data_IF_711882718854
#
_entry.id   IF_711882718854
#
_cell.length_a   1.000
_cell.length_b   1.000
_cell.length_c   1.000
_cell.angle_alpha   90.00
_cell.angle_beta   90.00
_cell.angle_gamma   90.00
#
_symmetry.space_group_name_H-M   'P 1'
#
loop_
_entity.id
_entity.type
_entity.pdbx_description
1 polymer ?
#
# COMPACT_ATOMS: atom_id res chain seq x y z
N UNK A 1 -10.28 3.16 -29.43
CA UNK A 1 -9.09 2.76 -28.41
C UNK A 1 -9.68 3.93 -27.44
N UNK A 2 -10.23 3.78 -26.44
CA UNK A 2 -9.56 5.01 -24.81
C UNK A 2 -8.28 5.31 -25.02
N UNK A 3 -7.89 6.53 -25.48
CA UNK A 3 -6.14 6.97 -25.01
C UNK A 3 -5.80 6.99 -23.86
N UNK A 4 -7.34 7.12 -22.92
CA UNK A 4 -6.91 7.45 -21.60
C UNK A 4 -6.61 6.16 -20.94
N UNK A 5 -7.50 5.06 -21.19
CA UNK A 5 -7.15 3.89 -20.76
C UNK A 5 -5.92 2.85 -20.78
N UNK A 6 -5.38 3.76 -22.27
CA UNK A 6 -4.05 3.06 -22.45
C UNK A 6 -3.26 3.53 -21.83
N UNK A 7 -3.34 4.50 -21.72
CA UNK A 7 -1.86 5.42 -20.50
C UNK A 7 -2.31 4.80 -18.98
N UNK A 8 -3.70 4.67 -18.49
CA UNK A 8 -4.23 4.13 -17.44
C UNK A 8 -3.31 3.04 -16.85
N UNK A 9 -3.98 1.88 -18.21
CA UNK A 9 -3.01 0.54 -17.92
C UNK A 9 -1.69 0.49 -18.36
N UNK A 10 -0.83 1.14 -18.38
CA UNK A 10 0.62 1.66 -18.65
C UNK A 10 0.78 2.12 -17.12
N UNK A 11 0.55 2.60 -16.55
CA UNK A 11 0.39 3.50 -14.92
C UNK A 11 0.23 2.47 -13.17
N UNK A 12 -0.84 1.16 -14.41
CA UNK A 12 -0.81 0.02 -13.21
C UNK A 12 0.40 -0.33 -12.69
N UNK A 13 0.57 -0.92 -11.17
CA UNK A 13 1.55 -1.76 -11.18
C UNK A 13 1.26 -3.38 -11.52
N UNK A 14 1.90 -3.93 -11.95
CA UNK A 14 1.70 -5.23 -12.27
C UNK A 14 1.34 -6.01 -11.02
N UNK A 15 1.89 -5.84 -9.83
CA UNK A 15 1.64 -6.64 -8.78
C UNK A 15 0.94 -5.59 -7.48
N UNK A 16 -0.19 -5.37 -6.86
CA UNK A 16 -0.61 -4.91 -5.81
C UNK A 16 -1.12 -5.97 -4.55
N UNK A 17 -0.58 -5.81 -3.20
CA UNK A 17 -1.16 -6.51 -2.50
C UNK A 17 -2.72 -6.60 -2.78
N UNK A 18 -3.75 -7.61 -2.65
CA UNK A 18 -5.06 -7.45 -2.26
C UNK A 18 -5.79 -7.18 -0.79
N UNK A 19 -5.52 -6.29 -0.01
CA UNK A 19 -6.46 -6.10 1.15
C UNK A 19 -7.81 -5.62 1.10
N UNK A 20 -8.85 -5.97 2.10
CA UNK A 20 -10.18 -5.00 2.40
C UNK A 20 -9.99 -3.57 3.66
N UNK A 21 -11.21 -3.27 3.63
CA UNK A 21 -11.57 -2.67 4.42
C UNK A 21 -11.71 -3.01 5.31
N UNK A 22 -11.09 -2.22 6.53
CA UNK A 22 -11.01 -3.21 7.80
C UNK A 22 -9.56 -4.10 8.37
N UNK A 23 -8.67 -4.39 6.94
CA UNK A 23 -7.29 -4.66 7.41
C UNK A 23 -6.88 -4.24 8.46
N UNK A 24 -5.45 -4.51 9.09
CA UNK A 24 -4.61 -3.97 9.31
C UNK A 24 -3.58 -4.25 8.37
N UNK A 25 -2.73 -3.21 8.02
CA UNK A 25 -1.44 -2.91 6.67
C UNK A 25 -0.42 -2.30 7.04
N UNK A 26 0.83 -2.91 7.13
CA UNK A 26 1.85 -2.28 7.35
C UNK A 26 2.49 -1.72 5.82
N UNK A 27 2.58 -0.21 5.62
CA UNK A 27 2.50 0.43 4.12
C UNK A 27 4.17 0.98 4.26
N UNK A 28 4.85 0.27 3.52
CA UNK A 28 6.28 0.68 3.59
C UNK A 28 6.21 1.92 2.02
N UNK A 29 6.57 3.18 2.21
CA UNK A 29 6.66 4.03 1.67
C UNK A 29 7.77 4.57 1.39
N UNK A 30 8.38 5.70 0.43
CA UNK A 30 9.83 6.35 0.03
C UNK A 30 9.67 7.76 0.63
N UNK A 31 10.21 8.40 1.63
CA UNK A 31 10.32 9.59 1.58
C UNK A 31 12.13 9.77 0.92
N UNK A 32 11.81 11.13 0.12
CA UNK A 32 12.99 11.53 -0.52
C UNK A 32 13.51 12.84 0.17
N UNK A 33 14.32 12.90 0.49
CA UNK A 33 14.99 14.47 1.86
C UNK A 33 15.71 14.97 1.05
N UNK A 34 15.73 15.67 0.33
CA UNK A 34 16.68 15.94 -0.40
C UNK A 34 17.94 15.45 -0.87
N UNK A 35 18.64 14.56 -1.03
CA UNK A 35 19.34 13.66 -1.56
C UNK A 35 19.19 12.43 -0.83
N UNK A 36 18.86 12.19 0.37
CA UNK A 36 18.41 11.03 1.10
C UNK A 36 17.20 10.43 0.73
N UNK A 37 17.26 9.15 0.11
CA UNK A 37 15.76 8.23 0.15
C UNK A 37 16.08 7.40 1.80
N UNK A 38 14.39 7.75 2.39
CA UNK A 38 14.26 6.15 2.93
C UNK A 38 13.46 5.74 3.21
N UNK A 39 13.03 4.57 3.65
CA UNK A 39 11.67 4.11 3.85
C UNK A 39 10.86 4.05 4.89
N UNK A 40 10.39 4.44 5.06
CA UNK A 40 9.04 4.76 6.58
C UNK A 40 8.01 3.90 6.46
N UNK A 41 7.93 3.13 7.53
CA UNK A 41 6.60 2.03 7.35
C UNK A 41 5.81 2.80 8.72
N UNK A 42 4.36 2.86 7.84
CA UNK A 42 3.11 3.31 8.70
C UNK A 42 1.69 1.61 8.55
N UNK A 43 1.81 1.91 10.35
CA UNK A 43 0.97 0.80 10.49
C UNK A 43 -0.26 1.16 10.84
N UNK A 44 -1.24 0.67 10.57
CA UNK A 44 -2.95 1.08 10.76
C UNK A 44 -3.77 0.35 9.85
N UNK A 45 -5.22 0.42 10.20
CA UNK A 45 -6.24 0.02 9.90
C UNK A 45 -7.17 0.69 8.40
N UNK A 46 -7.08 0.24 7.70
CA UNK A 46 -8.12 0.62 6.37
C UNK A 46 -9.26 1.38 6.60
N UNK A 47 -9.32 2.32 6.52
CA UNK A 47 -10.38 2.91 6.65
C UNK A 47 -11.74 2.90 5.19
N UNK A 48 -11.47 3.08 4.34
CA UNK A 48 -12.06 3.00 3.44
C UNK A 48 -10.37 3.17 2.07
N UNK A 49 -11.88 2.40 1.03
CA UNK A 49 -11.13 2.35 -0.37
C UNK A 49 -11.89 2.92 -1.13
N UNK A 50 -11.31 4.09 -1.99
CA UNK A 50 -11.75 4.78 -3.24
C UNK A 50 -11.33 4.53 -4.52
N UNK A 51 -12.33 4.78 -5.39
CA UNK A 51 -12.02 4.94 -6.81
C UNK A 51 -11.35 3.31 -7.91
N UNK A 52 -10.99 3.57 -8.85
CA UNK A 52 -10.82 2.32 -9.10
C UNK A 52 -10.33 2.12 -10.08
N UNK A 53 -9.53 1.22 -11.04
CA UNK A 53 -8.16 1.50 -11.59
C UNK A 53 -6.76 2.13 -11.73
N UNK A 54 -5.98 3.27 -12.53
CA UNK A 54 -4.95 3.79 -11.65
C UNK A 54 -4.99 4.92 -10.66
N UNK A 55 -6.39 5.16 -10.66
CA UNK A 55 -6.99 6.54 -9.57
C UNK A 55 -6.77 5.87 -8.36
N UNK A 56 -7.21 4.44 -7.81
CA UNK A 56 -7.45 3.98 -6.85
C UNK A 56 -6.55 4.38 -5.31
N UNK A 57 -7.30 4.80 -4.67
CA UNK A 57 -6.77 5.01 -3.44
C UNK A 57 -7.29 4.15 -2.07
N UNK A 58 -6.54 4.62 -1.02
CA UNK A 58 -6.67 3.89 -0.05
C UNK A 58 -6.17 4.51 1.63
N UNK A 59 -7.00 4.86 2.46
CA UNK A 59 -6.71 5.92 3.37
C UNK A 59 -6.66 4.48 4.76
N UNK A 60 -5.20 5.08 5.27
CA UNK A 60 -5.13 4.25 6.70
C UNK A 60 -5.22 5.01 7.75
N UNK A 61 -5.55 5.10 8.55
CA UNK A 61 -5.93 5.09 10.13
C UNK A 61 -5.03 4.56 11.17
N UNK A 62 -4.07 5.16 11.84
CA UNK A 62 -3.35 4.82 13.18
C UNK A 62 -3.53 6.00 14.09
N UNK A 63 -3.24 5.37 15.43
CA UNK A 63 -3.51 6.32 16.39
C UNK A 63 -1.52 6.37 17.04
N UNK A 64 -1.60 7.93 17.49
CA UNK A 64 -0.17 8.59 17.52
C UNK A 64 -0.58 9.09 18.52
N UNK A 65 0.36 8.43 20.14
CA UNK A 65 0.29 8.93 21.10
C UNK A 65 -1.71 10.09 21.57
N UNK A 66 -2.24 9.30 21.25
CA UNK A 66 -3.85 9.05 21.39
C UNK A 66 -4.80 10.27 20.68
N UNK A 67 -3.64 10.66 19.64
CA UNK A 67 -4.33 11.08 17.83
C UNK A 67 -4.43 10.06 16.73
N UNK A 68 -5.36 10.40 16.67
CA UNK A 68 -5.72 9.64 15.16
C UNK A 68 -5.34 10.04 13.94
N UNK A 69 -4.22 10.06 13.39
CA UNK A 69 -3.84 10.08 12.23
C UNK A 69 -4.08 9.52 10.81
N UNK A 70 -4.58 9.97 9.60
CA UNK A 70 -5.10 9.31 8.81
C UNK A 70 -3.98 9.94 7.58
N UNK A 71 -3.92 8.79 6.50
CA UNK A 71 -3.32 8.99 5.32
C UNK A 71 -3.74 7.97 4.36
N UNK A 72 -3.81 9.18 2.82
CA UNK A 72 -4.27 8.81 2.03
C UNK A 72 -3.44 7.79 1.18
N UNK A 73 -3.00 6.90 0.50
CA UNK A 73 -1.98 6.07 -0.19
C UNK A 73 -2.79 5.88 -1.62
N UNK A 74 -2.24 6.48 -2.53
CA UNK A 74 -2.36 6.12 -4.42
C UNK A 74 -1.67 4.80 -4.23
N UNK A 75 -2.88 3.83 -4.77
CA UNK A 75 -2.61 2.52 -4.84
C UNK A 75 -1.18 2.30 -6.19
N UNK A 76 -1.40 2.41 -6.88
CA UNK A 76 0.21 2.51 -7.78
C UNK A 76 0.45 3.83 -7.98
N UNK A 77 1.21 4.14 -6.28
CA UNK A 77 2.16 5.49 -6.57
C UNK A 77 3.78 4.74 -6.52
N UNK A 78 4.63 5.01 -7.30
CA UNK A 78 5.92 4.39 -7.05
C UNK A 78 6.90 5.15 -6.16
N UNK A 79 6.24 5.80 -4.82
CA UNK A 79 6.57 5.61 -3.59
C UNK A 79 6.64 4.48 -2.83
N UNK A 80 5.46 4.11 -2.84
CA UNK A 80 4.82 2.87 -2.33
C UNK A 80 5.82 1.95 -2.42
N UNK A 81 6.86 1.03 -1.71
CA UNK A 81 7.57 0.38 -1.81
C UNK A 81 6.82 -1.14 -1.78
N UNK A 82 5.71 -1.57 -0.79
CA UNK A 82 5.47 -2.83 -0.58
C UNK A 82 3.95 -2.12 0.27
N UNK A 83 2.87 -3.53 0.35
CA UNK A 83 1.70 -3.16 1.59
C UNK A 83 1.87 -4.31 2.16
N UNK A 84 2.17 -4.89 2.99
CA UNK A 84 1.92 -5.90 4.05
C UNK A 84 0.69 -6.06 4.83
N UNK A 85 0.00 -7.39 4.59
CA UNK A 85 -1.21 -7.11 5.99
C UNK A 85 -0.84 -8.02 6.97
N UNK A 86 -0.98 -7.06 7.99
CA UNK A 86 -1.15 -7.97 9.20
C UNK A 86 -1.86 -8.72 10.08
N UNK A 87 -3.03 -8.34 9.99
CA UNK A 87 -4.65 -8.73 10.25
C UNK A 87 -5.47 -8.41 9.06
N UNK A 88 -6.26 -9.65 9.32
CA UNK A 88 -7.52 -8.82 8.44
C UNK A 88 -9.15 -9.12 9.27
N UNK A 89 -9.22 -8.23 9.02
CA UNK A 89 -10.80 -7.60 9.72
C UNK A 89 -12.02 -8.10 9.40
N UNK A 90 -12.74 -8.42 10.19
CA UNK A 90 -14.24 -8.39 9.96
C UNK A 90 -15.35 -7.56 10.32
N UNK A 91 -15.46 -6.79 9.08
CA UNK A 91 -16.26 -6.04 8.99
C UNK A 91 -17.46 -5.97 7.87
N UNK A 92 -18.64 -5.54 8.15
CA UNK A 92 -19.84 -5.28 7.20
C UNK A 92 -19.95 -4.01 6.50
N UNK A 93 -18.69 -2.61 6.82
CA UNK A 93 -19.25 -1.54 6.10
C UNK A 93 -18.03 -1.62 4.91
N UNK A 94 -18.35 -0.47 3.69
CA UNK A 94 -17.08 -0.42 3.37
C UNK A 94 -16.36 0.75 3.65
N UNK A 95 -16.55 1.41 4.35
CA UNK A 95 -16.46 2.68 4.65
C UNK A 95 -16.57 2.59 6.49
N UNK A 96 -15.40 2.65 7.21
CA UNK A 96 -15.08 2.83 8.67
C UNK A 96 -15.22 4.44 9.26
N UNK A 97 -15.62 4.76 8.87
CA UNK A 97 -15.35 6.28 9.47
C UNK A 97 -15.82 6.82 10.97
N UNK A 98 -17.06 5.71 10.91
CA UNK A 98 -17.21 5.77 12.46
C UNK A 98 -16.39 5.23 13.78
N UNK A 99 -15.40 5.05 13.08
CA UNK A 99 -13.77 5.15 13.82
C UNK A 99 -13.39 6.21 14.54
N UNK A 100 -13.60 7.09 13.47
CA UNK A 100 -12.98 8.31 14.55
C UNK A 100 -13.39 8.85 15.54
N UNK A 101 -15.15 8.43 15.84
CA UNK A 101 -15.87 8.75 17.34
C UNK A 101 -15.45 7.85 18.22
N UNK A 102 -14.79 6.71 18.05
CA UNK A 102 -15.21 5.69 18.69
C UNK A 102 -13.93 5.66 19.69
N UNK A 103 -13.90 5.68 21.06
CA UNK A 103 -12.28 5.93 21.77
C UNK A 103 -11.88 4.52 22.44
N UNK A 104 -10.53 4.07 23.05
CA UNK A 104 -10.70 3.08 24.04
C UNK A 104 -11.35 1.40 22.70
N UNK A 105 -11.42 0.37 23.60
CA UNK A 105 -11.24 -0.35 23.08
C UNK A 105 -12.29 -0.60 21.78
N UNK A 106 -12.87 0.31 21.45
CA UNK A 106 -13.96 0.44 20.56
C UNK A 106 -13.42 0.86 19.01
N UNK A 107 -12.57 1.07 19.26
CA UNK A 107 -11.63 1.52 17.92
C UNK A 107 -10.90 0.39 17.12
N UNK A 108 -10.98 -0.58 18.07
CA UNK A 108 -10.42 -1.95 17.49
C UNK A 108 -11.58 -2.56 16.71
N UNK A 109 -11.02 -3.15 15.12
CA UNK A 109 -11.71 -3.87 14.33
C UNK A 109 -11.75 -5.22 14.72
N UNK A 110 -12.74 -6.05 14.98
CA UNK A 110 -12.71 -7.79 15.26
C UNK A 110 -11.92 -8.64 14.41
N UNK A 111 -11.04 -9.41 14.55
CA UNK A 111 -10.10 -9.85 13.54
C UNK A 111 -10.82 -10.80 12.79
N UNK A 112 -10.56 -11.56 11.67
CA UNK A 112 -11.07 -12.99 11.65
C UNK A 112 -9.97 -14.10 11.42
N UNK A 113 -10.43 -14.56 12.40
CA UNK A 113 -9.77 -16.01 12.52
C UNK A 113 -9.97 -17.36 11.70
N UNK A 114 -8.89 -18.04 11.44
CA UNK A 114 -8.98 -19.39 10.44
C UNK A 114 -7.79 -19.53 10.09
N UNK A 115 -7.68 -20.81 10.12
CA UNK A 115 -6.49 -21.32 9.24
C UNK A 115 -6.05 -20.69 7.97
N UNK A 116 -6.80 -20.76 6.96
CA UNK A 116 -7.18 -20.29 5.44
C UNK A 116 -6.48 -18.54 5.16
N UNK A 117 -7.08 -17.94 6.52
CA UNK A 117 -6.60 -16.42 6.40
C UNK A 117 -5.31 -16.51 6.86
N UNK A 118 -4.74 -16.76 7.95
CA UNK A 118 -3.07 -17.48 7.73
C UNK A 118 -2.62 -17.43 6.85
N UNK A 119 -2.77 -18.86 6.09
CA UNK A 119 -2.70 -19.14 4.84
C UNK A 119 -2.45 -17.56 3.26
N UNK A 120 -3.45 -17.06 3.78
CA UNK A 120 -3.91 -16.00 2.69
C UNK A 120 -2.57 -14.89 2.87
N UNK A 121 -2.67 -13.97 4.39
CA UNK A 121 -1.81 -13.49 4.29
C UNK A 121 -0.24 -13.85 4.19
N UNK A 122 0.30 -15.05 4.97
CA UNK A 122 1.16 -15.24 4.47
C UNK A 122 1.72 -15.00 2.84
N UNK A 123 0.43 -15.87 1.94
CA UNK A 123 1.05 -15.92 0.73
C UNK A 123 0.83 -13.92 -0.24
N UNK A 124 -0.22 -13.37 0.55
CA UNK A 124 -0.14 -12.21 -0.07
C UNK A 124 1.30 -11.78 0.45
N UNK A 125 1.72 -11.43 1.69
CA UNK A 125 2.85 -10.85 2.53
C UNK A 125 4.35 -11.20 1.13
N UNK A 126 4.12 -12.92 0.80
CA UNK A 126 5.16 -13.62 -0.05
C UNK A 126 5.70 -12.62 -1.20
N UNK A 127 4.20 -12.52 -1.97
CA UNK A 127 4.07 -11.99 -2.99
C UNK A 127 4.43 -10.68 -3.64
N UNK A 128 4.26 -9.92 -2.31
CA UNK A 128 4.93 -8.82 -1.83
C UNK A 128 6.11 -8.21 -1.78
N UNK A 129 6.64 -9.25 -1.14
CA UNK A 129 8.33 -9.04 -0.76
C UNK A 129 9.08 -9.22 -2.72
N UNK A 130 8.27 -10.22 -3.08
CA UNK A 130 8.65 -10.80 -4.42
C UNK A 130 8.89 -9.46 -5.85
N UNK A 131 7.31 -9.20 -5.14
CA UNK A 131 7.30 -7.88 -6.11
C UNK A 131 8.33 -6.51 -6.03
N UNK A 132 8.48 -6.00 -4.38
CA UNK A 132 9.10 -5.83 -4.62
C UNK A 132 10.49 -5.58 -4.63
N UNK A 133 11.14 -6.65 -4.63
CA UNK A 133 12.56 -6.84 -5.15
C UNK A 133 12.57 -7.21 -6.37
N UNK A 134 11.84 -7.48 -7.21
CA UNK A 134 11.87 -7.07 -8.83
C UNK A 134 11.52 -5.79 -9.22
N UNK A 135 10.62 -4.99 -8.63
CA UNK A 135 11.12 -3.81 -8.97
C UNK A 135 12.03 -2.90 -8.19
N UNK A 136 12.77 -3.32 -7.68
CA UNK A 136 14.00 -2.17 -7.23
C UNK A 136 15.17 -2.73 -8.03
N UNK A 137 15.38 -4.44 -8.40
CA UNK A 137 16.09 -5.06 -9.52
C UNK A 137 15.42 -4.05 -10.91
N UNK A 138 14.22 -3.60 -11.17
CA UNK A 138 14.11 -3.04 -12.14
C UNK A 138 14.70 -1.74 -12.92
N UNK A 139 14.57 -0.96 -11.51
CA UNK A 139 15.29 0.32 -11.22
C UNK A 139 16.84 0.44 -11.33
N UNK A 140 17.48 -0.76 -10.78
CA UNK A 140 18.78 -0.83 -10.55
C UNK A 140 19.14 -0.82 -12.18
N UNK A 141 18.52 -1.89 -12.62
CA UNK A 141 18.65 -1.76 -14.40
C UNK A 141 18.62 -1.08 -14.89
N UNK A 142 17.70 -0.17 -15.12
CA UNK A 142 17.51 1.12 -15.48
C UNK A 142 18.49 2.17 -15.56
N UNK A 143 19.19 2.64 -14.18
CA UNK A 143 20.05 3.45 -13.70
C UNK A 143 21.31 3.31 -14.00
N UNK A 144 21.48 1.05 -14.25
CA UNK A 144 22.75 1.44 -14.60
C UNK A 144 22.83 1.54 -16.27
N UNK A 145 21.62 1.16 -16.59
CA UNK A 145 21.61 1.61 -18.33
C UNK A 145 22.00 2.73 -18.73
N UNK A 146 21.24 4.30 -18.07
CA UNK A 146 21.12 5.72 -18.15
C UNK A 146 22.77 5.84 -17.77
N UNK A 147 23.58 5.24 -17.01
CA UNK A 147 24.72 5.02 -16.49
C UNK A 147 26.26 5.16 -17.84
N UNK A 148 25.40 3.85 -18.57
CA UNK A 148 26.62 3.24 -19.60
C UNK A 148 25.89 3.82 -20.77
N UNK A 149 25.28 4.81 -21.33
CA UNK A 149 24.75 5.09 -22.73
C UNK A 149 25.95 6.53 -22.52
N UNK A 150 26.75 6.21 -23.68
CA UNK A 150 27.82 7.14 -24.44
C UNK A 150 27.22 8.52 -24.80
N UNK A 151 27.83 9.83 -23.87
CA UNK A 151 27.59 11.33 -24.33
C UNK A 151 28.05 11.09 -25.74
N UNK A 152 26.99 11.23 -27.00
CA UNK A 152 27.15 11.35 -28.30
C UNK A 152 27.10 13.20 -27.80
N UNK A 153 28.30 13.76 -28.36
CA UNK A 153 29.10 15.10 -28.48
C UNK A 153 28.88 15.24 -30.20
#
# INVERSE_FOLDING_TARGET
MDLIKAIEEGQKRPYTTEFNVGDTVKVFFKIIEGKTERIQVYEGVVLCIKNSGARKTFTVRKESYGVGVERVFPVNSPRIVKVEIVRVGKVRRSKLYYLRDKIGKGKKVKEKLGGEVANFIAQQNKNAEAAAHAAEEAIKAEKAAEHNAPAEK
#
